data_IF_839421988824
#
_entry.id   IF_839421988824
#
_cell.length_a   1.000
_cell.length_b   1.000
_cell.length_c   1.000
_cell.angle_alpha   90.00
_cell.angle_beta   90.00
_cell.angle_gamma   90.00
#
_symmetry.space_group_name_H-M   'P 1'
#
loop_
_entity.id
_entity.type
_entity.pdbx_description
1 polymer ?
#
# COMPACT_ATOMS: atom_id res chain seq x y z
N UNK A 1 -40.03 -35.93 1.69
CA UNK A 1 -38.86 -35.17 2.64
C UNK A 1 -37.34 -35.74 2.75
N UNK A 2 -37.19 -34.72 1.88
CA UNK A 2 -35.99 -34.71 1.84
C UNK A 2 -34.29 -34.42 3.23
N UNK A 3 -34.49 -35.11 3.66
CA UNK A 3 -33.80 -34.76 5.14
C UNK A 3 -32.70 -33.57 4.51
N UNK A 4 -32.51 -32.44 4.57
CA UNK A 4 -31.08 -31.18 4.98
C UNK A 4 -30.26 -31.32 5.37
N UNK A 5 -28.98 -32.00 4.63
CA UNK A 5 -27.56 -32.78 5.20
C UNK A 5 -27.30 -30.92 5.44
N UNK A 6 -26.85 -31.32 6.91
CA UNK A 6 -26.12 -29.84 7.29
C UNK A 6 -24.92 -29.93 7.06
N UNK A 7 -24.95 -29.02 5.29
CA UNK A 7 -23.97 -29.04 4.69
C UNK A 7 -23.01 -28.21 4.85
N UNK A 8 -21.54 -27.84 5.87
CA UNK A 8 -20.87 -27.36 7.02
C UNK A 8 -20.69 -26.40 5.72
N UNK A 9 -20.80 -25.41 5.41
CA UNK A 9 -20.35 -23.95 4.65
C UNK A 9 -19.53 -23.37 4.69
N UNK A 10 -18.83 -23.95 5.98
CA UNK A 10 -17.16 -23.29 6.33
C UNK A 10 -16.28 -24.34 6.16
N UNK A 11 -15.20 -24.41 5.01
CA UNK A 11 -14.40 -25.56 5.16
C UNK A 11 -13.29 -24.95 5.10
N UNK A 12 -12.07 -25.76 6.23
CA UNK A 12 -10.61 -25.52 6.06
C UNK A 12 -9.69 -26.40 4.91
N UNK A 13 -8.99 -25.12 4.10
CA UNK A 13 -8.31 -25.79 2.61
C UNK A 13 -6.85 -25.65 2.81
N UNK A 14 -6.24 -26.69 2.68
CA UNK A 14 -4.58 -26.48 2.49
C UNK A 14 -4.20 -26.85 0.94
N UNK A 15 -4.78 -25.47 0.38
CA UNK A 15 -4.80 -25.11 -1.46
C UNK A 15 -3.90 -23.71 -1.14
N UNK A 16 -3.61 -23.41 -2.49
CA UNK A 16 -3.31 -21.79 -2.71
C UNK A 16 -4.58 -21.01 -2.85
N UNK A 17 -4.84 -20.05 -2.55
CA UNK A 17 -6.08 -19.37 -2.17
C UNK A 17 -6.67 -18.79 -3.96
N UNK A 18 -5.24 -18.62 -4.27
CA UNK A 18 -5.67 -18.16 -5.65
C UNK A 18 -6.38 -19.35 -6.93
N UNK A 19 -5.97 -20.61 -6.43
CA UNK A 19 -6.72 -21.99 -6.98
C UNK A 19 -7.61 -22.03 -6.56
N UNK A 20 -8.88 -21.40 -6.07
CA UNK A 20 -9.89 -21.41 -4.97
C UNK A 20 -11.24 -21.20 -5.92
N UNK A 21 -11.87 -22.09 -6.07
CA UNK A 21 -13.30 -22.02 -6.69
C UNK A 21 -14.44 -20.94 -6.36
N UNK A 22 -14.02 -20.49 -5.09
CA UNK A 22 -14.90 -19.45 -4.53
C UNK A 22 -15.07 -18.12 -5.70
N UNK A 23 -16.35 -17.40 -5.60
CA UNK A 23 -16.68 -16.15 -6.37
C UNK A 23 -15.39 -14.81 -6.02
N UNK A 24 -15.23 -14.62 -4.80
CA UNK A 24 -14.40 -13.62 -3.92
C UNK A 24 -12.79 -14.20 -3.21
N UNK A 25 -11.97 -13.33 -3.56
CA UNK A 25 -10.89 -13.94 -2.71
C UNK A 25 -10.50 -12.81 -1.90
N UNK A 26 -10.11 -13.18 -0.57
CA UNK A 26 -9.74 -12.16 0.17
C UNK A 26 -8.54 -11.84 0.38
N UNK A 27 -7.86 -10.47 -0.13
CA UNK A 27 -6.60 -10.19 0.01
C UNK A 27 -6.79 -9.00 1.53
N UNK A 28 -5.01 -9.68 2.39
CA UNK A 28 -5.34 -8.81 3.90
C UNK A 28 -4.56 -7.83 3.66
N UNK A 29 -5.04 -6.47 3.99
CA UNK A 29 -3.80 -5.07 3.39
C UNK A 29 -3.73 -4.13 4.47
N UNK A 30 -3.12 -3.36 4.69
CA UNK A 30 -2.95 -2.00 5.34
C UNK A 30 -4.07 -0.99 4.86
N UNK A 31 -3.97 -0.15 5.57
CA UNK A 31 -4.56 1.21 5.54
C UNK A 31 -3.51 2.18 4.41
N UNK A 32 -2.10 2.24 4.53
CA UNK A 32 -1.22 2.91 4.10
C UNK A 32 -0.91 2.76 2.31
N UNK A 33 -2.07 1.82 1.90
CA UNK A 33 -1.47 1.91 0.18
C UNK A 33 -0.22 0.59 -0.14
N UNK A 34 0.05 0.13 1.17
CA UNK A 34 1.24 -0.83 0.35
C UNK A 34 0.55 -2.12 0.46
N UNK A 35 1.29 -2.94 -0.30
CA UNK A 35 1.52 -4.41 -1.16
C UNK A 35 3.06 -4.50 -0.94
N UNK A 36 3.91 -4.88 -0.58
CA UNK A 36 4.70 -5.04 -0.71
C UNK A 36 5.09 -6.54 -0.13
N UNK A 37 4.93 -7.63 0.36
CA UNK A 37 4.98 -8.76 0.70
C UNK A 37 3.57 -9.57 0.82
N UNK A 38 3.90 -10.88 0.62
CA UNK A 38 3.13 -12.21 0.94
C UNK A 38 1.96 -12.07 0.06
N UNK A 39 0.60 -12.26 0.45
CA UNK A 39 -0.50 -12.70 -0.03
C UNK A 39 -0.75 -11.34 -1.14
N UNK A 40 -0.44 -10.43 -0.65
CA UNK A 40 -1.33 -8.76 -1.02
C UNK A 40 -0.22 -8.10 -2.38
N UNK A 41 1.10 -8.83 -1.98
CA UNK A 41 2.38 -8.78 -3.19
C UNK A 41 1.77 -9.42 -3.89
N UNK A 42 1.31 -10.54 -3.88
CA UNK A 42 1.05 -11.63 -5.12
C UNK A 42 -0.53 -11.02 -5.80
N UNK A 43 -1.17 -10.61 -5.22
CA UNK A 43 -2.82 -9.83 -5.39
C UNK A 43 -2.25 -8.54 -6.57
N UNK A 44 -1.45 -7.64 -6.24
CA UNK A 44 -0.75 -6.47 -6.84
C UNK A 44 -0.21 -6.77 -8.28
N UNK A 45 0.59 -8.00 -8.41
CA UNK A 45 1.20 -8.45 -9.09
C UNK A 45 -0.14 -9.23 -10.79
N UNK A 46 -0.78 -9.71 -9.45
CA UNK A 46 -1.82 -10.78 -10.57
C UNK A 46 -3.23 -9.47 -11.15
N UNK A 47 -3.44 -8.31 -10.22
CA UNK A 47 -4.43 -7.25 -9.97
C UNK A 47 -3.40 -6.33 -10.21
N UNK A 48 -2.95 -5.40 -11.20
CA UNK A 48 -2.27 -4.15 -10.77
C UNK A 48 -3.60 -3.08 -10.84
N UNK A 49 -4.67 -3.26 -11.65
CA UNK A 49 -6.01 -1.97 -11.89
C UNK A 49 -6.31 -1.95 -10.33
N UNK A 50 -6.49 -3.16 -9.88
CA UNK A 50 -6.75 -3.46 -8.38
C UNK A 50 -6.12 -2.33 -7.32
N UNK A 51 -4.75 -2.46 -7.41
CA UNK A 51 -3.84 -2.19 -6.46
C UNK A 51 -3.69 -0.56 -6.60
N UNK A 52 -4.00 -0.01 -8.05
CA UNK A 52 -3.65 1.29 -8.33
C UNK A 52 -5.14 2.01 -7.43
N UNK A 53 -6.37 1.51 -7.77
CA UNK A 53 -7.71 2.03 -6.71
C UNK A 53 -7.29 1.99 -5.26
N UNK A 54 -7.00 0.77 -5.09
CA UNK A 54 -6.31 0.59 -3.20
C UNK A 54 -5.88 1.67 -2.94
N UNK A 55 -4.60 2.21 -3.55
CA UNK A 55 -3.93 2.93 -3.34
C UNK A 55 -4.19 4.40 -2.91
N UNK A 56 -5.83 4.55 -4.12
CA UNK A 56 -6.21 6.03 -4.01
C UNK A 56 -7.47 5.93 -2.58
N UNK A 57 -7.88 4.76 -2.34
CA UNK A 57 -8.55 5.07 -1.64
C UNK A 57 -8.07 5.28 0.07
N UNK A 58 -6.75 4.41 -0.02
CA UNK A 58 -6.15 4.54 0.80
C UNK A 58 -5.05 6.53 1.29
N UNK A 59 -4.72 6.63 -0.08
CA UNK A 59 -4.74 8.02 0.02
C UNK A 59 -5.73 8.93 0.44
N UNK A 60 -6.76 8.80 -0.21
CA UNK A 60 -7.87 9.94 0.07
C UNK A 60 -8.61 9.25 1.50
N UNK A 61 -8.26 8.66 2.56
CA UNK A 61 -8.66 8.08 3.33
C UNK A 61 -10.06 7.62 3.44
N UNK A 62 -10.25 7.00 2.20
CA UNK A 62 -11.62 6.27 1.85
C UNK A 62 -11.21 4.73 2.43
N UNK A 63 -10.57 4.27 2.37
CA UNK A 63 -10.63 2.82 2.85
C UNK A 63 -9.49 2.78 4.87
N UNK A 64 -10.06 2.74 5.17
CA UNK A 64 -9.95 2.52 7.04
C UNK A 64 -10.06 0.85 7.40
N UNK A 65 -9.91 0.33 8.77
CA UNK A 65 -9.48 -0.45 9.29
C UNK A 65 -11.65 -0.18 9.52
N UNK A 66 -12.16 -1.64 9.62
CA UNK A 66 -13.23 -2.05 9.22
C UNK A 66 -14.20 -1.45 7.85
N UNK A 67 -13.60 -0.70 7.05
CA UNK A 67 -14.13 -0.87 5.82
C UNK A 67 -13.56 -1.89 5.02
N UNK A 68 -14.51 -2.10 4.23
CA UNK A 68 -13.88 -3.51 2.56
C UNK A 68 -14.18 -2.77 1.88
N UNK A 69 -13.68 -2.82 0.72
CA UNK A 69 -13.35 -2.13 -0.49
C UNK A 69 -13.27 -3.58 -1.58
N UNK A 70 -14.13 -3.85 -2.48
CA UNK A 70 -14.32 -5.03 -3.13
C UNK A 70 -13.98 -4.43 -4.98
N UNK A 71 -13.18 -4.85 -5.67
CA UNK A 71 -12.36 -4.76 -6.73
C UNK A 71 -13.27 -5.92 -7.62
N UNK A 72 -13.84 -5.94 -8.95
CA UNK A 72 -14.67 -7.15 -9.95
C UNK A 72 -13.76 -6.77 -11.05
N UNK A 73 -13.70 -8.26 -10.93
CA UNK A 73 -13.53 -8.60 -12.40
C UNK A 73 -14.05 -9.97 -13.17
N UNK A 74 -13.72 -9.79 -14.66
CA UNK A 74 -14.97 -10.89 -15.22
C UNK A 74 -15.11 -12.08 -14.73
N UNK A 75 -13.96 -12.63 -14.01
CA UNK A 75 -13.43 -14.16 -13.32
C UNK A 75 -13.84 -14.11 -12.21
N UNK A 76 -13.26 -13.17 -11.04
CA UNK A 76 -12.53 -13.35 -9.71
C UNK A 76 -13.19 -11.96 -9.45
N UNK A 77 -13.93 -11.68 -8.41
CA UNK A 77 -13.72 -10.33 -7.32
C UNK A 77 -12.52 -10.56 -5.78
N UNK A 78 -12.31 -9.41 -5.74
CA UNK A 78 -10.85 -9.17 -4.44
C UNK A 78 -11.52 -8.50 -3.66
N UNK A 79 -11.65 -8.76 -2.51
CA UNK A 79 -12.21 -8.17 -1.21
C UNK A 79 -11.05 -7.92 -0.07
N UNK A 80 -10.92 -6.48 -0.49
CA UNK A 80 -9.40 -5.91 0.38
C UNK A 80 -10.12 -5.47 1.91
N UNK A 81 -9.37 -6.40 2.58
CA UNK A 81 -9.53 -6.27 4.02
C UNK A 81 -8.48 -5.78 4.92
N UNK A 82 -8.56 -4.62 5.37
CA UNK A 82 -7.81 -3.90 6.19
C UNK A 82 -7.42 -4.82 7.53
N UNK A 83 -6.32 -5.35 7.70
CA UNK A 83 -6.03 -6.30 9.14
C UNK A 83 -5.05 -5.22 9.73
N UNK A 84 -4.86 -4.49 9.36
CA UNK A 84 -3.36 -2.90 10.00
C UNK A 84 -3.87 -1.72 9.49
N UNK A 85 -3.23 -0.68 10.34
CA UNK A 85 -3.13 0.74 9.77
C UNK A 85 -1.52 0.77 8.93
N UNK A 86 -0.60 0.29 9.64
CA UNK A 86 0.40 0.44 8.77
C UNK A 86 1.57 -0.53 8.15
N UNK A 87 2.22 -1.15 7.19
CA UNK A 87 2.72 -2.46 7.24
C UNK A 87 3.95 -2.80 8.62
N UNK A 88 3.98 -1.77 9.12
CA UNK A 88 5.13 -1.48 10.42
C UNK A 88 4.49 -1.78 11.62
N UNK A 89 3.74 -1.99 11.58
CA UNK A 89 2.42 -2.60 12.83
C UNK A 89 1.96 -4.00 12.41
N UNK A 90 2.01 -4.34 13.89
CA UNK A 90 1.44 -5.39 14.40
C UNK A 90 -0.56 -5.62 13.75
N UNK A 91 -0.91 -6.79 12.95
CA UNK A 91 -2.59 -6.80 13.44
C UNK A 91 -2.85 -6.53 14.37
N UNK A 92 -4.03 -6.49 14.72
CA UNK A 92 -5.19 -6.04 16.05
C UNK A 92 -6.75 -7.14 15.42
N UNK A 93 -6.38 -7.95 16.76
CA UNK A 93 -7.54 -8.66 17.03
C UNK A 93 -9.08 -7.85 16.34
N UNK A 94 -9.16 -6.36 17.40
CA UNK A 94 -10.28 -5.76 16.99
C UNK A 94 -10.58 -5.17 15.47
N UNK A 95 -9.11 -5.44 14.33
CA UNK A 95 -9.39 -4.74 13.28
C UNK A 95 -9.96 -6.03 12.47
N UNK A 96 -9.29 -6.79 12.51
CA UNK A 96 -10.18 -7.90 12.29
C UNK A 96 -11.84 -8.52 12.27
N UNK A 97 -12.22 -8.53 14.06
CA UNK A 97 -13.41 -8.12 14.25
C UNK A 97 -14.33 -7.07 13.32
N UNK A 98 -13.60 -5.65 13.55
CA UNK A 98 -14.64 -4.80 12.50
C UNK A 98 -14.49 -5.14 10.80
N UNK A 99 -13.43 -5.80 10.44
CA UNK A 99 -14.01 -6.23 9.28
C UNK A 99 -14.49 -7.03 8.81
N UNK A 100 -14.83 -8.40 9.71
CA UNK A 100 -15.99 -9.51 9.56
C UNK A 100 -17.25 -9.14 10.12
N UNK A 101 -17.21 -7.78 10.86
CA UNK A 101 -18.78 -7.37 11.11
C UNK A 101 -19.08 -6.93 9.94
N UNK A 102 -18.43 -6.00 9.15
CA UNK A 102 -18.79 -4.72 7.95
C UNK A 102 -19.09 -5.98 6.84
N UNK A 103 -18.28 -7.15 6.93
CA UNK A 103 -18.80 -8.30 5.70
C UNK A 103 -19.92 -9.22 6.23
N UNK A 104 -20.48 -9.46 7.43
CA UNK A 104 -21.58 -9.95 7.68
C UNK A 104 -22.74 -9.24 7.44
N UNK A 105 -22.66 -7.69 7.33
CA UNK A 105 -23.43 -6.94 7.44
C UNK A 105 -23.91 -6.75 5.77
N UNK A 106 -22.71 -6.88 5.23
CA UNK A 106 -23.00 -6.14 3.64
C UNK A 106 -23.07 -7.07 2.50
N UNK A 107 -21.88 -8.32 2.68
CA UNK A 107 -22.21 -9.41 1.79
C UNK A 107 -23.38 -10.08 1.06
N UNK A 108 -24.58 -9.79 1.39
CA UNK A 108 -25.97 -10.45 0.75
C UNK A 108 -26.03 -9.09 -0.51
N UNK A 109 -26.01 -8.13 0.11
CA UNK A 109 -26.36 -7.08 -0.78
C UNK A 109 -25.72 -6.66 -1.65
N UNK A 110 -24.01 -6.98 -1.61
CA UNK A 110 -23.04 -7.14 -2.94
C UNK A 110 -23.06 -8.46 -3.54
N UNK A 111 -24.18 -9.38 -3.77
CA UNK A 111 -24.11 -10.64 -4.19
C UNK A 111 -23.25 -11.65 -4.14
N UNK A 112 -22.43 -11.61 -3.01
CA UNK A 112 -21.38 -12.63 -2.50
C UNK A 112 -21.86 -13.96 -1.99
N UNK A 113 -21.81 -15.19 -2.99
CA UNK A 113 -22.22 -16.24 -3.02
C UNK A 113 -21.26 -17.21 -2.29
N UNK A 114 -20.15 -17.06 -2.25
CA UNK A 114 -18.75 -18.36 -2.34
C UNK A 114 -17.14 -16.82 -1.90
N UNK A 115 -16.68 -17.18 -1.09
CA UNK A 115 -15.58 -16.22 -0.63
C UNK A 115 -14.53 -17.18 -0.08
N UNK A 116 -13.31 -16.92 -0.54
CA UNK A 116 -11.84 -17.92 0.53
C UNK A 116 -11.59 -16.64 1.18
N UNK A 117 -10.76 -16.86 2.50
CA UNK A 117 -10.04 -16.20 3.22
C UNK A 117 -9.06 -16.95 3.45
N UNK A 118 -7.61 -15.85 3.45
CA UNK A 118 -6.70 -16.19 3.73
C UNK A 118 -6.51 -16.57 5.79
N UNK A 119 -5.78 -17.04 6.37
CA UNK A 119 -5.60 -16.64 8.11
C UNK A 119 -5.41 -15.18 8.21
N UNK A 120 -6.41 -14.63 8.32
CA UNK A 120 -6.43 -13.32 8.67
C UNK A 120 -5.58 -12.83 9.62
N UNK A 121 -4.69 -11.80 9.73
CA UNK A 121 -3.64 -11.45 10.70
C UNK A 121 -2.41 -12.31 10.93
N UNK A 122 -2.51 -13.62 10.92
CA UNK A 122 -2.20 -14.59 11.67
C UNK A 122 -0.49 -14.55 10.80
N UNK A 123 -0.31 -14.17 9.50
CA UNK A 123 1.13 -14.80 9.10
C UNK A 123 1.94 -13.52 9.32
N UNK A 124 1.88 -12.23 8.54
CA UNK A 124 2.71 -11.11 8.53
C UNK A 124 1.53 -9.98 9.39
N UNK A 125 0.93 -10.41 9.94
CA UNK A 125 -0.16 -9.74 11.05
C UNK A 125 0.64 -9.55 12.62
N UNK A 126 0.83 -11.23 12.50
CA UNK A 126 1.48 -11.90 13.76
C UNK A 126 0.78 -12.01 15.05
N UNK A 127 -0.67 -12.58 14.26
CA UNK A 127 -1.71 -12.78 15.41
C UNK A 127 -1.69 -14.28 15.43
N UNK A 128 -1.84 -14.48 16.74
CA UNK A 128 -1.97 -16.34 17.27
C UNK A 128 -3.85 -16.89 16.66
N UNK A 129 -3.47 -17.48 15.42
CA UNK A 129 -4.48 -18.52 14.67
C UNK A 129 -5.00 -19.14 15.42
N UNK A 130 -4.84 -20.26 16.36
CA UNK A 130 -5.70 -20.99 16.90
C UNK A 130 -6.22 -20.24 18.11
N UNK A 131 -5.72 -19.54 18.85
CA UNK A 131 -5.90 -19.16 20.31
C UNK A 131 -7.36 -17.73 19.64
N UNK A 132 -6.51 -17.06 18.77
CA UNK A 132 -7.78 -15.51 18.39
C UNK A 132 -8.29 -15.23 17.19
N UNK A 133 -7.99 -15.74 16.20
CA UNK A 133 -7.96 -15.14 14.74
C UNK A 133 -9.26 -16.50 14.47
N UNK A 134 -8.63 -17.52 14.44
CA UNK A 134 -9.91 -19.03 14.03
C UNK A 134 -11.22 -18.77 14.56
N UNK A 135 -11.23 -18.71 16.19
CA UNK A 135 -12.76 -18.48 17.37
C UNK A 135 -12.97 -17.62 16.49
N UNK A 136 -12.45 -16.51 16.41
CA UNK A 136 -12.92 -15.20 15.72
C UNK A 136 -13.74 -15.18 14.43
N UNK A 137 -13.20 -15.95 13.27
CA UNK A 137 -13.54 -16.28 12.54
C UNK A 137 -14.90 -17.26 12.08
N UNK A 138 -14.60 -18.22 13.49
CA UNK A 138 -15.49 -19.17 13.18
C UNK A 138 -17.08 -18.40 13.70
N UNK A 139 -16.77 -17.56 14.58
CA UNK A 139 -17.74 -16.53 15.59
C UNK A 139 -18.86 -16.38 14.13
N UNK A 140 -17.94 -15.50 13.37
CA UNK A 140 -18.68 -14.32 12.50
C UNK A 140 -19.29 -15.37 10.96
N UNK A 141 -18.64 -16.47 10.83
CA UNK A 141 -18.30 -16.91 9.39
C UNK A 141 -19.41 -18.24 9.13
N UNK A 142 -19.51 -18.53 10.36
CA UNK A 142 -20.44 -20.13 10.37
C UNK A 142 -21.92 -20.24 10.35
N UNK A 143 -22.33 -19.28 11.00
CA UNK A 143 -23.62 -18.99 10.35
C UNK A 143 -24.36 -18.51 9.24
N UNK A 144 -23.05 -17.82 8.38
CA UNK A 144 -23.82 -17.73 6.93
C UNK A 144 -23.91 -18.45 6.10
N UNK A 145 -25.01 -18.53 5.35
CA UNK A 145 -25.83 -19.70 4.05
C UNK A 145 -24.90 -19.32 2.67
N UNK A 146 -23.50 -19.32 2.62
CA UNK A 146 -22.86 -19.13 1.51
C UNK A 146 -21.44 -20.39 1.75
N UNK A 147 -21.26 -20.39 0.79
CA UNK A 147 -19.49 -21.19 0.80
C UNK A 147 -18.72 -20.63 1.34
N UNK A 148 -18.06 -20.77 2.23
CA UNK A 148 -16.80 -20.06 2.77
C UNK A 148 -15.61 -21.08 3.11
N UNK A 149 -14.73 -20.70 2.16
CA UNK A 149 -12.91 -21.53 2.48
C UNK A 149 -12.33 -20.54 3.15
N UNK A 150 -11.55 -21.27 4.16
CA UNK A 150 -10.30 -20.80 4.96
C UNK A 150 -9.03 -21.49 4.61
N UNK A 151 -8.16 -21.27 3.92
CA UNK A 151 -6.64 -21.42 3.35
C UNK A 151 -6.25 -21.21 4.48
N UNK A 152 -5.81 -22.75 4.81
CA UNK A 152 -4.62 -22.65 6.18
C UNK A 152 -3.01 -22.65 5.13
N UNK A 153 -2.47 -21.95 5.66
CA UNK A 153 -0.88 -22.11 5.14
C UNK A 153 -0.21 -22.85 6.52
N UNK A 154 0.85 -23.57 5.71
CA UNK A 154 1.52 -24.75 6.54
C UNK A 154 3.18 -25.18 5.72
N UNK A 155 4.25 -24.03 6.07
CA UNK A 155 5.43 -24.37 5.93
C UNK A 155 6.44 -23.32 5.38
N UNK A 156 5.94 -22.41 5.93
CA UNK A 156 7.18 -21.04 5.22
C UNK A 156 7.62 -20.00 6.65
N UNK A 157 8.46 -20.19 6.99
CA UNK A 157 9.12 -18.76 8.54
C UNK A 157 8.42 -17.87 7.95
N UNK A 158 7.37 -17.78 9.08
CA UNK A 158 7.05 -16.11 9.28
C UNK A 158 7.43 -15.27 9.34
N UNK A 159 8.22 -14.70 8.18
CA UNK A 159 9.40 -13.42 8.82
C UNK A 159 8.53 -11.56 8.96
N UNK A 160 7.33 -11.80 9.47
CA UNK A 160 6.17 -10.50 9.33
C UNK A 160 7.16 -9.16 9.23
N UNK A 161 6.01 -8.33 8.50
CA UNK A 161 7.24 -7.09 8.05
C UNK A 161 7.40 -6.05 8.82
N UNK A 162 6.83 -6.22 9.99
CA UNK A 162 6.60 -5.54 10.86
C UNK A 162 8.62 -5.90 11.91
N UNK A 163 8.75 -6.64 11.70
CA UNK A 163 10.21 -7.53 12.40
C UNK A 163 11.44 -7.53 11.30
N UNK A 164 10.99 -6.84 9.75
CA UNK A 164 12.28 -6.98 8.95
C UNK A 164 12.16 -5.12 8.12
N UNK A 165 12.32 -4.30 8.97
CA UNK A 165 12.22 -2.92 8.60
C UNK A 165 13.14 -2.62 7.50
N UNK A 166 14.21 -3.46 7.74
CA UNK A 166 15.22 -3.47 6.64
C UNK A 166 14.99 -3.73 5.47
N UNK A 167 14.65 -4.57 5.40
CA UNK A 167 13.96 -5.46 3.74
C UNK A 167 13.40 -4.87 3.40
N UNK A 168 11.95 -4.43 4.24
CA UNK A 168 10.84 -3.88 3.24
C UNK A 168 11.37 -1.98 2.78
N UNK A 169 12.45 -1.04 3.50
CA UNK A 169 12.67 -0.02 3.23
C UNK A 169 13.92 -0.19 1.86
N UNK A 170 14.44 -1.73 1.76
CA UNK A 170 15.17 -1.86 0.37
C UNK A 170 14.02 -1.98 -0.80
N UNK A 171 12.77 -2.75 -1.11
CA UNK A 171 12.14 -2.74 -1.44
C UNK A 171 11.77 -1.65 -1.91
N UNK A 172 10.55 -0.69 -0.81
CA UNK A 172 10.46 0.82 -1.14
C UNK A 172 11.37 1.31 -1.82
N UNK A 173 12.50 1.05 -1.69
CA UNK A 173 13.64 2.21 -2.59
C UNK A 173 13.87 1.38 -3.85
N UNK A 174 13.81 -0.09 -4.29
CA UNK A 174 13.44 -0.36 -4.95
C UNK A 174 12.53 -0.28 -6.26
N UNK A 175 11.25 0.39 -5.78
CA UNK A 175 10.40 -0.10 -6.36
C UNK A 175 9.57 1.88 -6.24
N UNK A 176 9.92 2.74 -5.92
CA UNK A 176 9.74 3.84 -5.74
C UNK A 176 7.86 4.53 -6.17
N UNK A 177 7.88 3.85 -7.57
CA UNK A 177 6.54 4.24 -8.03
C UNK A 177 5.52 3.49 -7.35
N UNK A 178 5.59 2.27 -6.57
CA UNK A 178 4.97 1.59 -6.14
C UNK A 178 4.78 2.44 -4.83
N UNK A 179 5.22 3.61 -4.07
CA UNK A 179 4.88 4.16 -2.91
C UNK A 179 3.28 5.01 -2.80
N UNK A 180 2.67 4.95 -1.55
CA UNK A 180 1.59 5.73 -1.76
C UNK A 180 1.93 7.31 -1.20
N UNK A 181 1.05 8.15 -1.13
CA UNK A 181 1.67 9.40 -0.63
C UNK A 181 1.87 9.37 0.45
N UNK A 182 1.02 9.07 1.49
CA UNK A 182 1.40 8.47 2.89
C UNK A 182 2.89 8.12 3.25
N UNK A 183 3.38 6.92 2.85
CA UNK A 183 4.57 6.29 2.39
C UNK A 183 5.76 7.67 2.12
N UNK A 184 5.81 8.13 1.27
CA UNK A 184 6.53 9.24 0.59
C UNK A 184 6.22 10.33 1.69
N UNK A 185 5.30 11.45 2.44
CA UNK A 185 5.00 11.59 3.15
C UNK A 185 6.21 11.99 4.11
N UNK A 186 5.76 10.04 5.17
CA UNK A 186 6.50 9.50 5.92
C UNK A 186 8.26 9.95 5.96
N UNK A 187 8.78 8.80 4.63
CA UNK A 187 10.20 8.85 4.24
C UNK A 187 10.53 10.44 3.96
N UNK A 188 10.27 11.26 3.38
CA UNK A 188 10.63 12.92 3.30
C UNK A 188 10.35 13.36 5.13
N UNK A 189 9.52 13.20 5.81
CA UNK A 189 10.00 13.64 7.54
C UNK A 189 11.32 12.96 8.07
N UNK A 190 11.44 11.34 7.38
CA UNK A 190 12.47 10.92 8.27
C UNK A 190 13.97 11.42 7.33
N UNK A 191 13.80 11.73 6.44
CA UNK A 191 14.83 12.07 5.44
C UNK A 191 15.29 13.65 5.84
N UNK A 192 14.40 14.32 6.43
CA UNK A 192 14.73 15.63 7.20
C UNK A 192 15.46 15.46 8.39
N UNK A 193 15.08 14.72 9.22
CA UNK A 193 15.61 14.33 10.44
C UNK A 193 14.86 15.18 11.71
N UNK A 194 14.37 15.90 11.37
CA UNK A 194 13.54 16.84 12.07
C UNK A 194 11.83 16.97 11.18
N UNK A 195 10.87 17.56 12.14
CA UNK A 195 9.91 18.64 11.75
C UNK A 195 9.84 20.16 11.77
N UNK A 196 11.13 20.36 12.59
CA UNK A 196 10.89 21.82 12.87
C UNK A 196 12.73 22.11 12.19
N UNK A 197 13.43 22.76 11.28
CA UNK A 197 14.64 22.94 11.12
C UNK A 197 15.09 23.90 10.36
N UNK A 198 16.29 24.31 10.46
CA UNK A 198 17.04 25.24 9.46
C UNK A 198 17.76 24.76 8.30
N UNK A 199 18.00 24.96 7.17
CA UNK A 199 18.55 24.86 6.25
C UNK A 199 19.06 25.80 5.03
N UNK A 200 20.21 25.85 4.39
CA UNK A 200 20.29 27.04 3.65
C UNK A 200 19.62 28.47 3.95
N UNK A 201 20.27 28.63 5.22
CA UNK A 201 19.45 30.04 6.11
C UNK A 201 17.41 30.24 6.35
N UNK A 202 16.80 28.96 5.21
CA UNK A 202 15.82 28.59 5.36
C UNK A 202 15.46 28.02 7.00
N UNK A 203 13.84 28.40 7.13
CA UNK A 203 13.32 28.15 8.65
C UNK A 203 12.00 27.17 7.82
N UNK A 204 12.28 25.43 7.90
CA UNK A 204 11.19 24.71 7.54
C UNK A 204 10.38 24.51 8.68
N UNK A 205 9.12 24.09 9.16
CA UNK A 205 7.97 23.46 9.41
C UNK A 205 7.27 22.70 8.85
N UNK A 206 7.18 21.11 9.01
CA UNK A 206 6.57 20.15 8.48
C UNK A 206 5.52 19.92 9.90
N UNK A 207 3.91 20.32 9.07
CA UNK A 207 3.07 20.34 9.37
C UNK A 207 2.61 18.95 9.69
N UNK A 208 2.67 18.26 11.06
CA UNK A 208 2.40 16.82 11.59
C UNK A 208 0.42 16.77 11.81
N UNK A 209 -0.01 17.17 11.21
CA UNK A 209 -1.88 16.59 11.01
C UNK A 209 -2.38 15.30 10.70
N UNK A 210 -2.08 14.42 11.92
CA UNK A 210 -2.63 13.07 11.99
C UNK A 210 -4.47 13.50 11.94
N UNK A 211 -4.81 14.46 12.36
CA UNK A 211 -6.30 14.68 12.41
C UNK A 211 -6.60 15.67 11.96
N UNK A 212 -8.00 16.03 10.27
CA UNK A 212 -8.65 16.63 10.85
C UNK A 212 -8.32 16.76 8.99
N UNK A 213 -9.81 17.06 8.16
CA UNK A 213 -10.00 17.17 6.27
C UNK A 213 -8.71 17.78 5.73
N UNK A 214 -8.01 17.15 5.19
CA UNK A 214 -7.00 16.72 4.91
C UNK A 214 -6.20 17.54 3.65
N UNK A 215 -7.48 18.15 3.02
CA UNK A 215 -7.07 19.26 1.60
C UNK A 215 -6.79 20.34 1.67
N UNK A 216 -6.78 21.31 2.63
CA UNK A 216 -6.89 22.26 3.25
C UNK A 216 -5.61 22.52 3.73
N UNK A 217 -5.11 21.50 4.97
CA UNK A 217 -4.14 21.72 5.78
C UNK A 217 -2.65 22.00 5.25
N UNK A 218 -2.01 22.52 5.78
CA UNK A 218 -0.38 22.82 5.09
C UNK A 218 0.26 21.70 5.23
N UNK A 219 1.12 21.28 4.73
CA UNK A 219 2.32 20.54 4.34
C UNK A 219 3.09 20.81 4.80
N UNK A 220 4.02 22.08 4.89
CA UNK A 220 5.04 22.17 5.27
C UNK A 220 5.14 24.07 5.06
N UNK A 221 5.59 24.72 6.12
CA UNK A 221 6.11 26.14 5.62
C UNK A 221 7.08 26.20 5.83
N UNK A 222 7.39 27.13 4.65
CA UNK A 222 8.89 27.35 4.63
C UNK A 222 9.28 29.22 5.10
N UNK A 223 9.57 29.45 5.77
CA UNK A 223 10.44 31.04 5.90
C UNK A 223 11.93 31.39 5.21
N UNK A 224 11.78 31.96 4.32
CA UNK A 224 12.81 32.56 3.63
C UNK A 224 14.05 33.75 4.23
N UNK A 225 15.24 33.30 3.86
CA UNK A 225 16.16 34.39 4.12
C UNK A 225 15.60 35.65 4.68
N UNK A 226 14.52 35.95 3.31
CA UNK A 226 14.50 37.50 3.12
C UNK A 226 13.09 37.52 3.99
N UNK A 227 12.83 37.07 5.03
CA UNK A 227 11.35 37.41 6.02
C UNK A 227 10.29 37.11 5.72
N UNK A 228 10.29 37.11 4.16
CA UNK A 228 8.86 35.93 3.46
C UNK A 228 8.57 34.34 3.97
N UNK A 229 7.58 34.15 3.51
CA UNK A 229 7.27 32.92 3.87
C UNK A 229 6.38 31.69 2.85
N UNK A 230 6.03 30.81 2.93
CA UNK A 230 4.87 30.31 1.78
C UNK A 230 4.53 29.25 2.72
N UNK A 231 3.48 28.16 2.21
CA UNK A 231 3.18 27.02 2.51
C UNK A 231 2.93 26.18 1.48
N UNK A 232 3.38 25.20 1.25
CA UNK A 232 2.75 24.07 0.35
C UNK A 232 1.76 23.29 1.41
N UNK A 233 0.29 23.18 0.63
CA UNK A 233 -0.34 22.70 1.11
C UNK A 233 -0.36 20.87 0.97
N UNK A 234 -0.94 20.09 2.04
CA UNK A 234 -1.43 18.53 0.93
C UNK A 234 -1.64 18.33 -0.59
N UNK A 235 -2.57 19.14 -0.64
CA UNK A 235 -3.13 19.27 -2.21
C UNK A 235 -1.62 19.07 -3.71
N UNK A 236 -1.44 20.54 -2.88
CA UNK A 236 0.04 20.62 -4.00
C UNK A 236 1.32 19.32 -3.42
N UNK A 237 1.70 18.85 -2.57
CA UNK A 237 2.63 17.82 -2.19
C UNK A 237 2.02 16.77 -2.44
N UNK A 238 0.33 16.47 -2.70
CA UNK A 238 -0.52 15.19 -3.49
C UNK A 238 0.01 15.43 -4.90
N UNK A 239 -0.07 16.55 -5.81
CA UNK A 239 0.08 16.83 -6.58
C UNK A 239 1.31 16.73 -7.17
N UNK A 240 1.97 16.89 -6.63
CA UNK A 240 3.88 17.01 -7.05
C UNK A 240 3.96 15.34 -7.01
N UNK A 241 3.26 15.06 -5.95
CA UNK A 241 4.21 13.03 -5.72
C UNK A 241 3.36 12.13 -6.77
N UNK A 242 1.94 13.00 -7.25
CA UNK A 242 1.15 11.85 -8.26
C UNK A 242 1.83 12.46 -9.52
N UNK A 243 2.46 13.23 -10.21
CA UNK A 243 3.64 13.53 -11.15
C UNK A 243 4.55 12.80 -11.03
N UNK A 244 5.38 12.93 -10.17
CA UNK A 244 7.02 12.51 -10.33
C UNK A 244 6.58 10.98 -10.39
N UNK A 245 5.31 10.33 -9.67
CA UNK A 245 5.01 8.87 -9.82
C UNK A 245 4.68 8.57 -11.24
N UNK A 246 3.36 9.48 -11.99
CA UNK A 246 3.24 8.61 -13.10
C UNK A 246 4.62 8.96 -14.31
N UNK A 247 5.05 10.12 -14.35
CA UNK A 247 5.64 10.35 -15.40
C UNK A 247 7.11 10.34 -15.43
N UNK A 248 7.65 9.82 -14.10
CA UNK A 248 9.39 9.62 -13.97
C UNK A 248 10.03 10.43 -13.79
N UNK A 249 9.53 11.90 -14.10
CA UNK A 249 10.86 12.95 -14.25
C UNK A 249 10.09 14.57 -13.90
N UNK A 250 10.52 15.09 -13.69
CA UNK A 250 9.58 16.55 -13.19
C UNK A 250 10.83 17.61 -13.16
N UNK A 251 10.26 18.25 -14.42
CA UNK A 251 11.05 19.49 -14.94
C UNK A 251 10.57 20.91 -13.24
N UNK A 252 11.51 21.95 -13.42
CA UNK A 252 11.38 23.07 -12.62
C UNK A 252 9.60 23.29 -12.60
N UNK A 253 9.16 23.58 -14.04
CA UNK A 253 7.96 23.98 -14.38
C UNK A 253 6.78 23.33 -13.78
N UNK A 254 7.37 21.64 -13.79
CA UNK A 254 5.72 21.27 -13.25
C UNK A 254 5.97 21.54 -11.45
N UNK A 255 6.65 22.08 -10.65
CA UNK A 255 6.73 21.95 -9.25
C UNK A 255 5.23 22.62 -9.02
N UNK A 256 4.90 22.80 -7.63
CA UNK A 256 3.80 23.43 -6.80
C UNK A 256 3.98 24.82 -7.20
N UNK A 257 3.00 25.93 -8.06
CA UNK A 257 2.93 27.05 -8.29
C UNK A 257 3.62 28.08 -7.07
N UNK A 258 2.88 27.54 -5.57
CA UNK A 258 4.13 28.67 -4.99
C UNK A 258 5.24 28.10 -4.75
N UNK A 259 5.52 27.45 -5.05
CA UNK A 259 7.45 27.04 -5.01
C UNK A 259 7.72 28.16 -6.42
N UNK A 260 7.25 28.21 -7.35
CA UNK A 260 8.10 28.86 -8.70
C UNK A 260 7.36 30.15 -8.26
N UNK A 261 6.52 30.79 -7.60
CA UNK A 261 6.22 32.14 -7.23
C UNK A 261 7.48 32.84 -5.91
N UNK A 262 7.70 32.10 -5.63
CA UNK A 262 8.75 32.60 -4.76
C UNK A 262 10.42 32.30 -5.12
N UNK A 263 10.77 31.80 -6.69
CA UNK A 263 11.86 31.46 -7.08
C UNK A 263 13.05 30.05 -6.18
N UNK A 264 12.24 29.46 -5.62
CA UNK A 264 13.07 28.53 -4.47
C UNK A 264 12.63 27.29 -5.04
N UNK A 265 13.20 27.14 -6.44
CA UNK A 265 12.87 25.68 -7.03
C UNK A 265 14.47 24.59 -6.49
N UNK A 266 15.25 25.39 -6.65
CA UNK A 266 16.87 25.22 -5.68
C UNK A 266 16.30 24.60 -4.57
N UNK A 267 16.18 24.99 -3.77
CA UNK A 267 15.69 24.68 -2.38
C UNK A 267 15.03 23.46 -2.22
N UNK A 268 13.65 23.53 -2.89
CA UNK A 268 12.29 22.18 -3.33
C UNK A 268 13.87 21.11 -3.71
N UNK A 269 14.16 21.06 -4.67
CA UNK A 269 14.74 20.08 -5.01
C UNK A 269 15.87 19.37 -3.81
N UNK A 270 16.68 20.64 -3.12
CA UNK A 270 17.64 19.92 -2.47
C UNK A 270 16.87 19.10 -1.28
N UNK A 271 15.74 19.53 -0.42
CA UNK A 271 14.64 18.73 0.56
C UNK A 271 14.00 17.22 -0.53
N UNK A 272 14.12 17.50 -1.56
CA UNK A 272 13.95 16.34 -2.44
C UNK A 272 14.67 15.07 -2.93
N UNK A 273 15.83 15.68 -2.75
CA UNK A 273 17.14 14.79 -3.30
C UNK A 273 17.50 13.87 -2.04
N UNK A 274 17.49 14.31 -0.44
CA UNK A 274 17.66 13.80 1.09
C UNK A 274 16.42 12.12 0.55
N UNK A 275 15.82 12.09 -0.10
CA UNK A 275 14.77 11.02 -0.37
C UNK A 275 15.92 9.95 -1.04
N UNK A 276 16.09 8.86 0.04
CA UNK A 276 17.36 7.35 -0.44
C UNK A 276 16.55 7.19 -2.35
N UNK A 277 15.38 7.75 -2.83
CA UNK A 277 15.08 7.09 -3.92
C UNK A 277 14.97 8.34 -5.35
N UNK A 278 15.24 9.34 -4.66
CA UNK A 278 15.03 10.93 -5.63
C UNK A 278 16.83 11.26 -6.07
N UNK A 279 16.88 11.18 -7.09
CA UNK A 279 17.96 12.20 -8.03
C UNK A 279 17.73 12.98 -8.40
N UNK A 280 18.74 14.14 -9.01
CA UNK A 280 18.43 15.39 -9.99
C UNK A 280 19.74 14.43 -10.90
N UNK A 281 18.80 14.78 -12.42
CA UNK A 281 19.72 14.35 -13.27
C UNK A 281 19.78 15.93 -14.32
N UNK A 282 20.65 16.04 -15.09
CA UNK A 282 20.45 16.65 -16.16
C UNK A 282 20.24 16.68 -17.11
N UNK A 283 19.20 17.43 -17.76
CA UNK A 283 18.32 17.33 -18.81
C UNK A 283 18.91 19.00 -19.89
N UNK A 284 18.49 18.55 -21.59
CA UNK A 284 19.28 19.15 -22.23
C UNK A 284 17.65 20.50 -22.65
N UNK A 285 17.18 21.51 -22.52
CA UNK A 285 16.04 22.55 -23.11
C UNK A 285 16.87 22.90 -24.52
N UNK A 286 17.27 22.50 -25.34
CA UNK A 286 18.08 23.23 -26.48
C UNK A 286 19.31 23.30 -26.15
N UNK A 287 20.25 24.73 -25.91
CA UNK A 287 21.42 24.85 -25.58
C UNK A 287 21.31 24.79 -24.19
N UNK A 288 20.41 25.10 -23.61
CA UNK A 288 20.29 24.89 -21.81
C UNK A 288 20.54 24.36 -20.89
N UNK A 289 21.38 23.77 -20.18
CA UNK A 289 21.08 22.57 -19.31
C UNK A 289 20.84 22.78 -18.03
N UNK A 290 19.44 22.32 -17.58
CA UNK A 290 18.47 22.47 -16.40
C UNK A 290 19.00 21.16 -15.78
N UNK A 291 18.35 21.22 -14.22
CA UNK A 291 18.40 19.57 -13.73
C UNK A 291 17.09 19.15 -13.30
N UNK A 292 16.32 17.99 -13.47
CA UNK A 292 15.37 17.77 -13.32
C UNK A 292 15.59 16.23 -12.19
N UNK A 293 14.15 16.48 -11.05
CA UNK A 293 13.56 15.42 -10.15
C UNK A 293 13.43 14.48 -10.99
N UNK A 294 14.30 12.99 -10.69
CA UNK A 294 13.80 11.58 -10.96
C UNK A 294 14.23 10.44 -9.85
N UNK A 295 13.89 9.28 -10.35
CA UNK A 295 13.54 8.15 -9.47
C UNK A 295 15.26 7.76 -9.74
N UNK A 296 15.78 7.44 -8.60
CA UNK A 296 17.07 6.91 -8.75
C UNK A 296 16.96 5.32 -9.61
N UNK A 297 17.71 5.24 -10.91
CA UNK A 297 17.86 3.80 -11.37
C UNK A 297 18.80 2.91 -10.29
N UNK A 298 18.19 1.94 -9.90
CA UNK A 298 19.57 0.95 -9.09
C UNK A 298 19.51 0.31 -10.19
N UNK A 299 21.36 0.74 -10.63
CA UNK A 299 22.16 -0.99 -11.13
C UNK A 299 21.56 -2.20 -10.85
N UNK A 300 20.60 -3.21 -11.29
CA UNK A 300 20.70 -4.05 -11.18
C UNK A 300 22.01 -5.06 -10.24
N UNK A 301 22.16 -5.17 -8.72
CA UNK A 301 22.84 -5.49 -7.99
C UNK A 301 23.34 -7.26 -8.71
N UNK A 302 24.47 -7.31 -9.30
CA UNK A 302 25.08 -8.83 -10.12
C UNK A 302 24.41 -9.42 -8.73
N UNK A 303 23.62 -10.85 -8.52
CA UNK A 303 23.17 -11.42 -6.98
C UNK A 303 21.92 -12.28 -7.66
N UNK A 304 22.30 -12.86 -8.18
CA UNK A 304 20.97 -13.75 -7.64
C UNK A 304 19.75 -13.96 -7.99
N UNK A 305 19.47 -13.72 -9.84
CA UNK A 305 18.27 -14.20 -10.12
C UNK A 305 18.20 -15.73 -9.98
N UNK A 306 17.47 -15.80 -8.29
CA UNK A 306 17.07 -17.22 -9.02
C UNK A 306 15.76 -17.31 -10.04
N UNK A 307 15.80 -17.44 -11.39
CA UNK A 307 15.21 -18.10 -12.32
C UNK A 307 14.26 -19.49 -11.46
N UNK A 308 12.89 -19.50 -11.09
CA UNK A 308 12.01 -20.56 -11.21
C UNK A 308 11.93 -20.49 -12.70
N UNK A 309 12.03 -21.08 -13.33
CA UNK A 309 11.39 -21.25 -14.56
C UNK A 309 9.94 -22.23 -14.16
N UNK A 310 9.11 -21.99 -14.29
CA UNK A 310 7.96 -22.65 -14.62
C UNK A 310 8.18 -23.15 -15.85
N UNK A 311 8.61 -24.73 -15.35
CA UNK A 311 8.66 -25.70 -16.33
C UNK A 311 6.90 -25.92 -17.15
N UNK A 312 7.39 -24.84 -18.51
CA UNK A 312 6.51 -25.41 -19.60
C UNK A 312 6.16 -26.26 -20.19
N UNK A 313 7.02 -27.77 -19.86
CA UNK A 313 6.48 -28.57 -21.00
C UNK A 313 6.09 -29.81 -20.25
N UNK A 314 4.85 -29.96 -20.72
CA UNK A 314 4.18 -31.87 -20.89
C UNK A 314 2.74 -31.50 -20.88
N UNK A 315 2.38 -30.88 -22.57
CA UNK A 315 1.12 -31.49 -23.11
C UNK A 315 1.41 -31.15 -24.35
N UNK A 316 1.63 -32.30 -25.55
CA UNK A 316 1.21 -32.66 -26.51
C UNK A 316 2.34 -33.83 -26.52
N UNK A 317 1.12 -35.00 -26.78
CA UNK A 317 1.70 -36.56 -27.23
C UNK A 317 1.18 -37.57 -26.50
N UNK A 318 0.01 -38.21 -26.75
CA UNK A 318 -0.43 -39.42 -25.97
C UNK A 318 -2.05 -39.52 -26.20
#
# INVERSE_FOLDING_TARGET
>A
MRQGGNFKMLLYVNSNLFDSPAQVLVNTVNTVGVMGKGIALQFKKLYPDMFTHYQKFCENGSLTVGKLYIYKTSSKWILNFPTKKSWRNKSKIEYIEAGLKKFVETYRERGIESISFPQLGAGNGGLDWDKEVKPLMEKYLKPLPIKIYIHIYSGWERKPEYKNVKEMRQWIESEPTSLSLGEFKHDFKLAQGAVDFYEDEHHVEIVDNDEIDETLSDFMVVSLPDQRSYALTQSDISDFWTRLRDQGIMLDVDFPRVILSHYDNGFFKKLMVKLAYIELIPVSLGETQIFALTFKKRLASEGGLVSHEVNSRTLLEG
#
